data_IF_695429376113
#
_entry.id   IF_695429376113
#
_cell.length_a   1.000
_cell.length_b   1.000
_cell.length_c   1.000
_cell.angle_alpha   90.00
_cell.angle_beta   90.00
_cell.angle_gamma   90.00
#
_symmetry.space_group_name_H-M   'P 1'
#
loop_
_entity.id
_entity.type
_entity.pdbx_description
1 polymer ?
#
# COMPACT_ATOMS: atom_id res chain seq x y z
N UNK A 1 6.11 28.98 15.61
CA UNK A 1 4.51 29.07 15.88
C UNK A 1 4.16 28.02 15.26
N UNK A 2 3.43 26.88 16.00
CA UNK A 2 2.16 26.12 15.00
C UNK A 2 0.90 26.84 14.63
N UNK A 3 0.68 26.98 13.53
CA UNK A 3 -0.84 27.47 13.17
C UNK A 3 -1.54 26.89 12.62
N UNK A 4 -1.77 25.40 13.35
CA UNK A 4 -3.26 24.64 12.73
C UNK A 4 -3.52 24.28 14.10
N UNK A 5 -5.15 24.53 14.36
CA UNK A 5 -5.94 24.37 15.35
C UNK A 5 -5.60 22.94 15.78
N UNK A 6 -5.31 22.68 17.14
CA UNK A 6 -5.20 20.82 17.33
C UNK A 6 -6.47 20.57 17.82
N UNK A 7 -7.27 20.43 17.20
CA UNK A 7 -9.04 19.52 17.51
C UNK A 7 -8.43 18.55 18.68
N UNK A 8 -8.03 18.36 19.84
CA UNK A 8 -8.05 17.60 21.48
C UNK A 8 -9.64 16.92 21.18
N UNK A 9 -9.61 15.59 20.37
CA UNK A 9 -10.80 14.46 20.42
C UNK A 9 -10.33 13.97 22.32
N UNK A 10 -11.30 13.49 22.79
CA UNK A 10 -11.37 12.99 23.57
C UNK A 10 -10.79 11.51 23.61
N UNK A 11 -9.62 10.79 23.93
CA UNK A 11 -9.04 9.65 24.26
C UNK A 11 -10.03 8.91 24.82
N UNK A 12 -11.14 8.25 24.29
CA UNK A 12 -12.00 6.86 25.16
C UNK A 12 -10.66 5.90 24.59
N UNK A 13 -10.76 5.34 25.71
CA UNK A 13 -9.98 4.05 25.89
C UNK A 13 -10.72 3.23 24.93
N UNK A 14 -10.89 3.37 23.90
CA UNK A 14 -11.23 2.50 22.42
C UNK A 14 -9.97 2.50 21.73
N UNK A 15 -10.41 1.32 20.81
CA UNK A 15 -9.58 0.97 19.64
C UNK A 15 -9.00 1.89 18.71
N UNK A 16 -7.52 2.31 18.74
CA UNK A 16 -6.84 3.33 18.17
C UNK A 16 -7.07 3.64 16.55
N UNK A 17 -6.81 4.57 15.86
CA UNK A 17 -7.01 4.43 14.47
C UNK A 17 -6.41 3.59 13.71
N UNK A 18 -5.56 3.25 14.06
CA UNK A 18 -4.57 2.22 13.78
C UNK A 18 -5.20 0.93 13.64
N UNK A 19 -5.77 0.68 14.59
CA UNK A 19 -6.56 -1.03 15.13
C UNK A 19 -7.42 -1.10 13.96
N UNK A 20 -8.46 0.25 13.86
CA UNK A 20 -9.75 0.62 13.26
C UNK A 20 -9.13 0.19 11.68
N UNK A 21 -7.69 0.93 11.06
CA UNK A 21 -7.46 0.73 9.62
C UNK A 21 -7.33 -0.85 9.52
N UNK A 22 -6.24 -1.59 10.81
CA UNK A 22 -5.93 -2.61 10.36
C UNK A 22 -6.75 -3.93 10.18
N UNK A 23 -7.94 -3.61 11.19
CA UNK A 23 -9.26 -4.43 10.93
C UNK A 23 -10.54 -3.88 9.28
N UNK A 24 -10.22 -2.80 9.18
CA UNK A 24 -10.93 -2.69 7.93
C UNK A 24 -10.21 -2.66 6.50
N UNK A 25 -8.86 -2.36 6.32
CA UNK A 25 -8.15 -2.41 5.61
C UNK A 25 -8.58 -3.53 4.45
N UNK A 26 -8.34 -2.99 3.20
CA UNK A 26 -8.50 -3.99 2.23
C UNK A 26 -6.85 -3.88 1.16
N UNK A 27 -6.63 -4.98 0.75
CA UNK A 27 -5.44 -4.66 -0.64
C UNK A 27 -6.47 -4.41 -1.66
N UNK A 28 -7.64 -5.01 -2.34
CA UNK A 28 -8.12 -4.72 -3.63
C UNK A 28 -9.42 -3.87 -2.99
N UNK A 29 -9.80 -2.89 -3.10
CA UNK A 29 -11.48 -2.08 -3.30
C UNK A 29 -11.81 -2.28 -4.47
N UNK A 30 -13.14 -2.36 -4.76
CA UNK A 30 -13.28 -2.22 -6.18
C UNK A 30 -13.62 -0.92 -6.15
N UNK A 31 -13.02 0.08 -7.84
CA UNK A 31 -12.49 1.06 -7.77
C UNK A 31 -14.07 1.63 -7.98
N UNK A 32 -14.97 2.23 -7.57
CA UNK A 32 -16.62 2.10 -7.74
C UNK A 32 -17.09 3.59 -9.22
N UNK A 33 -15.76 2.86 -10.00
CA UNK A 33 -15.97 3.69 -11.46
C UNK A 33 -16.75 3.03 -12.43
N UNK A 34 -17.04 1.68 -12.49
CA UNK A 34 -17.25 0.92 -13.30
C UNK A 34 -18.24 0.15 -13.68
N UNK A 35 -19.09 -0.51 -11.77
CA UNK A 35 -20.05 -1.12 -11.42
C UNK A 35 -20.65 -0.70 -10.50
N UNK A 36 -21.58 0.33 -11.28
CA UNK A 36 -22.44 0.98 -10.27
C UNK A 36 -24.09 -0.26 -10.81
N UNK A 37 -23.82 -1.47 -10.50
CA UNK A 37 -24.78 -2.07 -10.68
C UNK A 37 -24.70 -3.61 -9.83
N UNK A 38 -23.85 -3.82 -8.83
CA UNK A 38 -23.55 -5.13 -8.01
C UNK A 38 -23.30 -3.94 -6.26
N UNK A 39 -23.00 -3.37 -6.33
CA UNK A 39 -22.77 -2.50 -4.82
C UNK A 39 -24.50 -2.55 -4.19
N UNK A 40 -25.15 -3.31 -3.23
CA UNK A 40 -26.16 -3.13 -2.62
C UNK A 40 -26.47 -1.44 -2.37
N UNK A 41 -27.11 -0.70 -3.00
CA UNK A 41 -27.78 0.16 -2.99
C UNK A 41 -28.38 0.28 -1.76
N UNK A 42 -27.99 0.77 -0.28
CA UNK A 42 -28.23 0.63 0.87
C UNK A 42 -27.99 0.11 2.40
N UNK A 43 -26.34 -0.26 1.84
CA UNK A 43 -25.55 -0.47 3.55
C UNK A 43 -24.65 1.15 3.71
N UNK A 44 -25.32 1.65 4.44
CA UNK A 44 -24.28 2.60 4.99
C UNK A 44 -23.04 2.54 5.28
N UNK A 45 -22.12 2.69 4.65
CA UNK A 45 -20.71 2.55 5.26
C UNK A 45 -20.71 3.32 6.69
N UNK A 46 -20.08 2.19 7.19
CA UNK A 46 -19.75 2.97 8.75
C UNK A 46 -18.34 3.87 8.94
N UNK A 47 -18.27 4.30 10.11
CA UNK A 47 -17.44 5.76 10.22
C UNK A 47 -16.06 4.79 9.72
N UNK A 48 -15.82 3.37 9.78
CA UNK A 48 -14.33 2.57 10.18
C UNK A 48 -13.99 1.95 8.68
N UNK A 49 -15.03 2.01 7.71
CA UNK A 49 -14.82 2.20 6.09
C UNK A 49 -14.35 3.36 5.73
N UNK A 50 -15.34 4.45 5.98
CA UNK A 50 -14.25 5.40 5.29
C UNK A 50 -13.31 5.95 5.46
N UNK A 51 -12.75 5.74 6.80
CA UNK A 51 -11.69 5.90 7.21
C UNK A 51 -10.55 5.22 6.28
N UNK A 52 -11.09 3.41 6.50
CA UNK A 52 -9.92 2.96 5.64
C UNK A 52 -10.06 3.26 4.13
N UNK A 53 -11.36 3.87 3.54
CA UNK A 53 -10.96 4.08 2.13
C UNK A 53 -10.76 5.44 1.70
N UNK A 54 -10.61 6.30 2.65
CA UNK A 54 -9.58 7.63 2.21
C UNK A 54 -8.34 7.28 2.56
N UNK A 55 -7.86 6.31 3.61
CA UNK A 55 -6.48 6.13 3.60
C UNK A 55 -6.09 5.23 2.44
N UNK A 56 -6.98 4.24 1.77
CA UNK A 56 -6.90 3.26 0.53
C UNK A 56 -6.87 4.42 -1.04
N UNK A 57 -7.30 5.76 -0.84
CA UNK A 57 -7.52 6.60 -2.05
C UNK A 57 -6.16 7.34 -2.07
N UNK A 58 -5.45 7.55 -1.01
CA UNK A 58 -4.43 8.06 -0.63
C UNK A 58 -2.84 6.82 -0.79
N UNK A 59 -2.99 5.93 -1.70
CA UNK A 59 -1.78 4.96 -1.91
C UNK A 59 -2.59 5.05 -3.39
N UNK A 60 -1.34 4.52 -3.70
CA UNK A 60 -0.58 4.44 -5.21
C UNK A 60 -0.45 2.96 -5.68
N UNK A 61 -1.42 2.52 -6.51
CA UNK A 61 -1.39 1.25 -7.03
C UNK A 61 -1.19 0.47 -8.39
N UNK A 62 0.23 1.56 -8.95
CA UNK A 62 0.56 1.06 -10.31
C UNK A 62 1.88 -0.02 -9.91
N UNK A 63 2.73 0.36 -9.36
CA UNK A 63 3.64 -0.82 -8.62
C UNK A 63 3.50 -0.85 -6.87
N UNK A 64 3.89 -2.30 -6.75
CA UNK A 64 3.73 -2.40 -5.12
C UNK A 64 5.12 -2.66 -4.66
N UNK A 65 5.54 -2.39 -3.62
CA UNK A 65 6.46 -2.95 -2.79
C UNK A 65 6.05 -4.20 -1.99
N UNK A 66 7.71 -5.11 -2.51
CA UNK A 66 7.64 -6.03 -1.64
C UNK A 66 8.53 -6.19 -0.24
N UNK A 67 7.99 -7.29 0.59
CA UNK A 67 8.97 -7.59 1.21
C UNK A 67 9.66 -9.36 1.07
N UNK A 68 10.73 -9.47 0.71
CA UNK A 68 10.96 -10.41 0.34
C UNK A 68 11.92 -11.12 1.93
N UNK A 69 11.54 -10.91 2.78
CA UNK A 69 12.57 -11.69 3.97
C UNK A 69 12.20 -13.07 4.05
N UNK A 70 11.58 -13.54 3.64
CA UNK A 70 10.94 -14.95 3.59
C UNK A 70 10.68 -16.10 2.51
N UNK A 71 10.89 -15.31 1.37
CA UNK A 71 10.79 -15.63 0.04
C UNK A 71 11.02 -17.14 -0.18
N UNK A 72 12.13 -17.36 0.77
CA UNK A 72 12.53 -18.85 0.11
C UNK A 72 11.68 -20.27 1.27
N UNK A 73 11.34 -19.36 2.29
CA UNK A 73 9.74 -20.55 2.61
C UNK A 73 8.19 -20.31 1.62
N UNK A 74 8.52 -19.63 0.83
CA UNK A 74 7.14 -19.14 0.17
C UNK A 74 6.55 -18.13 0.59
N UNK A 75 6.80 -17.33 1.32
CA UNK A 75 6.29 -16.13 2.35
C UNK A 75 6.84 -15.05 2.11
N UNK A 76 5.69 -13.88 1.21
CA UNK A 76 5.76 -12.63 1.05
C UNK A 76 5.28 -11.15 1.33
N UNK A 77 5.37 -10.42 1.46
CA UNK A 77 4.30 -9.09 1.65
C UNK A 77 4.19 -8.48 0.36
N UNK A 78 3.26 -7.66 0.20
CA UNK A 78 2.96 -7.12 -1.16
C UNK A 78 2.34 -5.57 -0.33
N UNK A 79 2.74 -4.40 -0.10
CA UNK A 79 1.44 -3.14 0.48
C UNK A 79 1.93 -2.13 -1.22
N UNK A 80 1.14 -1.61 -1.65
CA UNK A 80 1.10 -0.28 -2.10
C UNK A 80 1.77 1.13 -1.82
N UNK A 81 2.33 1.74 -2.45
CA UNK A 81 3.39 2.94 -2.36
C UNK A 81 2.46 3.97 -1.53
N UNK A 82 2.96 5.00 -0.84
CA UNK A 82 2.49 6.35 -0.21
C UNK A 82 2.84 7.12 -1.27
N UNK A 83 2.29 8.50 -1.02
CA UNK A 83 2.93 9.83 -2.12
C UNK A 83 4.34 10.11 -2.17
N UNK A 84 4.88 9.72 -0.22
CA UNK A 84 6.56 9.90 -0.53
C UNK A 84 6.73 9.05 -1.47
N UNK A 85 6.82 7.67 -1.37
CA UNK A 85 7.71 6.55 -2.15
C UNK A 85 7.51 7.05 -3.52
N UNK A 86 6.65 7.11 -4.15
CA UNK A 86 6.09 7.88 -5.54
C UNK A 86 6.92 8.66 -5.82
N UNK A 87 6.89 9.84 -5.27
CA UNK A 87 7.66 10.74 -5.48
C UNK A 87 9.55 10.66 -5.60
N UNK A 88 10.10 9.80 -4.59
CA UNK A 88 10.69 9.23 -4.62
C UNK A 88 11.85 8.52 -5.66
N UNK A 89 10.64 7.54 -6.29
CA UNK A 89 10.31 6.83 -7.42
C UNK A 89 11.02 5.13 -6.25
N UNK A 90 10.72 4.96 -5.60
CA UNK A 90 10.79 4.04 -4.52
C UNK A 90 9.60 2.85 -5.75
N UNK A 91 10.44 1.74 -5.86
CA UNK A 91 9.77 0.55 -6.66
C UNK A 91 9.71 1.02 -8.10
N UNK A 92 9.25 1.77 -8.28
CA UNK A 92 9.23 1.92 -10.39
C UNK A 92 11.12 1.68 -10.24
N UNK A 93 11.62 3.46 -10.09
CA UNK A 93 13.29 3.28 -10.71
C UNK A 93 13.67 2.74 -9.99
N UNK A 94 13.76 2.26 -8.76
CA UNK A 94 14.26 1.87 -7.63
C UNK A 94 14.35 0.01 -7.30
N UNK A 95 14.98 -0.54 -6.73
CA UNK A 95 14.37 -1.89 -6.48
C UNK A 95 13.07 -1.73 -5.65
N UNK A 96 11.94 -2.74 -5.57
CA UNK A 96 10.71 -2.89 -5.38
C UNK A 96 10.80 -3.21 -3.83
N UNK A 97 11.84 -4.13 -3.77
CA UNK A 97 12.15 -4.70 -2.16
C UNK A 97 12.96 -3.79 -1.32
N UNK A 98 11.76 -3.63 -0.10
CA UNK A 98 12.12 -2.69 1.08
C UNK A 98 13.68 -3.09 1.47
N UNK A 99 14.12 -4.32 1.58
CA UNK A 99 15.36 -4.89 2.11
C UNK A 99 16.46 -4.39 1.42
N UNK A 100 15.96 -3.96 -0.24
CA UNK A 100 17.72 -4.71 -0.99
C UNK A 100 18.04 -3.03 -0.61
N UNK A 101 19.18 -3.05 -0.94
CA UNK A 101 20.31 -1.80 -0.55
C UNK A 101 20.06 -0.97 -2.04
N UNK A 102 19.50 -0.89 -2.94
CA UNK A 102 19.00 -0.13 -4.01
C UNK A 102 17.92 0.44 -4.07
N UNK A 103 17.00 -0.25 -2.35
CA UNK A 103 15.29 0.42 -2.54
C UNK A 103 15.65 2.41 -2.37
N UNK A 104 16.30 2.44 -1.65
CA UNK A 104 16.40 3.95 -1.26
C UNK A 104 17.36 5.40 -2.43
N UNK A 105 18.25 3.95 -3.09
CA UNK A 105 19.48 4.83 -4.17
C UNK A 105 18.78 5.09 -5.44
N UNK A 106 17.86 6.66 -5.22
CA UNK A 106 17.67 7.26 -6.69
C UNK A 106 19.06 7.50 -7.48
N UNK A 107 19.22 6.39 -8.93
CA UNK A 107 19.89 6.62 -10.06
C UNK A 107 20.22 8.46 -10.06
N UNK A 108 19.58 9.19 -9.38
CA UNK A 108 20.00 10.90 -9.48
C UNK A 108 21.08 10.69 -8.21
N UNK A 109 21.35 10.25 -7.09
CA UNK A 109 22.05 10.15 -5.86
C UNK A 109 23.64 9.37 -5.83
N UNK A 110 23.91 8.85 -6.50
CA UNK A 110 25.05 8.16 -6.72
C UNK A 110 26.35 8.53 -7.13
N UNK A 111 27.77 8.34 -7.00
CA UNK A 111 28.62 8.64 -7.49
C UNK A 111 29.00 7.70 -8.91
N UNK A 112 29.14 8.01 -10.38
CA UNK A 112 28.84 7.38 -11.52
C UNK A 112 29.70 6.06 -11.75
N UNK A 113 30.35 5.59 -10.49
CA UNK A 113 31.33 4.54 -10.25
C UNK A 113 30.83 3.16 -9.95
N UNK A 114 29.01 3.23 -9.77
CA UNK A 114 28.81 1.73 -8.81
C UNK A 114 27.52 1.87 -10.25
N UNK A 115 27.73 0.75 -10.60
CA UNK A 115 27.08 0.01 -11.84
C UNK A 115 25.44 -0.59 -10.90
N UNK A 116 24.41 -0.03 -11.64
CA UNK A 116 23.46 -0.18 -11.06
C UNK A 116 22.63 -1.32 -11.25
N UNK A 117 22.10 -2.37 -10.79
CA UNK A 117 21.35 -3.47 -11.30
C UNK A 117 20.38 -2.91 -12.67
N UNK A 118 20.49 -3.71 -13.71
CA UNK A 118 18.81 -3.29 -14.46
C UNK A 118 18.00 -3.89 -14.01
N UNK A 119 16.90 -3.00 -13.48
CA UNK A 119 15.27 -3.07 -12.99
C UNK A 119 14.56 -3.74 -14.31
N UNK A 120 13.84 -4.79 -14.08
CA UNK A 120 12.59 -5.49 -14.94
C UNK A 120 11.42 -5.22 -13.66
N UNK A 121 10.41 -4.85 -14.69
CA UNK A 121 9.01 -4.93 -14.21
C UNK A 121 8.52 -6.17 -14.18
N UNK A 122 7.38 -6.54 -13.29
CA UNK A 122 7.10 -8.16 -12.64
C UNK A 122 6.07 -7.92 -12.67
N UNK A 123 4.92 -8.66 -13.22
CA UNK A 123 3.46 -9.22 -12.51
C UNK A 123 3.54 -10.31 -12.22
N UNK A 124 3.23 -10.36 -10.43
CA UNK A 124 2.91 -11.58 -9.68
C UNK A 124 1.88 -11.85 -9.39
N UNK A 125 1.34 -13.12 -9.73
CA UNK A 125 0.19 -13.83 -8.98
C UNK A 125 -0.06 -13.82 -7.71
N UNK A 126 -0.37 -12.70 -6.80
CA UNK A 126 -0.34 -12.36 -5.51
C UNK A 126 -1.84 -13.44 -4.71
N UNK A 127 -1.63 -14.36 -4.41
CA UNK A 127 -2.56 -14.81 -3.63
C UNK A 127 -2.74 -14.70 -1.89
N UNK A 128 -3.51 -14.02 -1.27
CA UNK A 128 -3.58 -13.78 -0.63
C UNK A 128 -5.33 -14.26 0.45
N UNK A 129 -5.23 -13.80 2.17
CA UNK A 129 -6.24 -14.08 3.15
C UNK A 129 -6.82 -12.82 3.12
N UNK A 130 -7.63 -12.13 2.69
CA UNK A 130 -8.49 -11.12 3.52
C UNK A 130 -10.42 -11.36 4.21
N UNK A 131 -10.53 -10.96 5.20
CA UNK A 131 -11.25 -11.38 6.45
C UNK A 131 -11.68 -12.87 6.27
N UNK A 132 -10.67 -13.95 5.78
CA UNK A 132 -10.73 -15.50 6.15
C UNK A 132 -11.11 -15.46 4.74
N UNK A 133 -11.18 -14.95 3.83
CA UNK A 133 -11.64 -15.13 2.37
C UNK A 133 -10.26 -15.44 1.06
N UNK A 134 -9.95 -16.35 0.75
CA UNK A 134 -8.68 -16.38 -0.22
C UNK A 134 -8.63 -15.48 -1.25
N UNK A 135 -8.50 -14.95 -1.73
CA UNK A 135 -8.17 -13.76 -2.86
C UNK A 135 -6.86 -13.69 -3.84
N UNK A 136 -7.09 -13.74 -5.22
CA UNK A 136 -6.00 -13.30 -6.21
C UNK A 136 -5.89 -12.59 -6.96
N UNK A 137 -4.58 -11.27 -7.20
CA UNK A 137 -4.57 -10.31 -7.84
C UNK A 137 -3.44 -10.40 -8.52
N UNK A 138 -3.32 -10.41 -10.04
CA UNK A 138 -2.43 -9.72 -10.30
C UNK A 138 -1.08 -8.62 -10.23
N UNK A 139 -0.22 -8.59 -9.42
CA UNK A 139 0.16 -7.48 -9.23
C UNK A 139 1.81 -6.65 -9.32
N UNK A 140 1.82 -5.65 -9.72
CA UNK A 140 3.03 -5.29 -11.07
C UNK A 140 3.79 -4.71 -9.37
N UNK A 141 5.19 -5.27 -9.46
CA UNK A 141 6.92 -5.17 -8.93
C UNK A 141 7.57 -4.57 -9.65
#
# INVERSE_FOLDING_TARGET
MSIYPTKSYPVTKGLSEFDILTASHKFLREDNHDDESNSKEGETKTWEDKLAEKYYENLYREFALCDLKHYKSGNFALRWRTETEVISGAGETTCGNTRCKYHSTSPSSMNKRKKEPQLTTLELPFAYIEHGEPKNALVKV
#
